data_IF_708988634516
#
_entry.id   IF_708988634516
#
_cell.length_a   1.000
_cell.length_b   1.000
_cell.length_c   1.000
_cell.angle_alpha   90.00
_cell.angle_beta   90.00
_cell.angle_gamma   90.00
#
_symmetry.space_group_name_H-M   'P 1'
#
loop_
_entity.id
_entity.type
_entity.pdbx_description
1 polymer ?
#
# COMPACT_ATOMS: atom_id res chain seq x y z
N UNK A 1 40.08 -0.58 -18.19
CA UNK A 1 39.35 -1.84 -18.01
C UNK A 1 38.24 -1.74 -18.88
N UNK A 2 37.66 -3.10 -19.13
CA UNK A 2 36.35 -2.71 -20.19
C UNK A 2 35.27 -3.30 -19.36
N UNK A 3 34.01 -2.77 -19.70
CA UNK A 3 32.59 -2.96 -18.67
C UNK A 3 31.80 -3.89 -19.67
N UNK A 4 31.55 -4.79 -18.88
CA UNK A 4 30.26 -5.43 -19.76
C UNK A 4 28.91 -4.70 -19.87
N UNK A 5 28.21 -4.82 -21.04
CA UNK A 5 27.17 -3.68 -22.03
C UNK A 5 27.69 -2.27 -22.46
N UNK A 6 28.83 -2.78 -22.63
CA UNK A 6 29.71 -1.20 -23.59
C UNK A 6 29.90 -1.66 -24.91
N UNK A 7 30.01 -0.47 -25.90
CA UNK A 7 30.46 -0.76 -27.42
C UNK A 7 31.88 -0.36 -27.78
N UNK A 8 32.71 -0.97 -28.19
CA UNK A 8 34.23 -0.66 -28.63
C UNK A 8 33.64 -0.09 -30.20
N UNK A 9 34.03 1.16 -30.17
CA UNK A 9 33.91 1.98 -31.60
C UNK A 9 34.82 1.92 -32.67
N UNK A 10 36.33 1.84 -32.06
CA UNK A 10 37.28 1.54 -33.18
C UNK A 10 38.78 0.82 -32.70
N UNK A 11 39.15 0.05 -33.41
CA UNK A 11 40.28 -0.24 -33.23
C UNK A 11 40.34 -2.01 -32.74
N UNK A 12 41.54 -2.68 -31.69
CA UNK A 12 41.12 -4.25 -31.68
C UNK A 12 41.87 -3.88 -30.21
N UNK A 13 41.62 -4.99 -29.55
CA UNK A 13 42.66 -5.21 -28.20
C UNK A 13 41.92 -6.75 -27.64
N UNK A 14 42.80 -7.26 -26.48
CA UNK A 14 42.76 -8.60 -25.87
C UNK A 14 42.54 -7.87 -24.57
N UNK A 15 41.89 -8.68 -23.53
CA UNK A 15 41.31 -7.89 -22.30
C UNK A 15 41.42 -9.96 -21.00
N UNK A 16 41.85 -9.65 -20.02
CA UNK A 16 41.38 -10.58 -19.07
C UNK A 16 39.75 -10.23 -18.74
N UNK A 17 39.21 -11.32 -18.48
CA UNK A 17 38.10 -11.32 -18.04
C UNK A 17 38.38 -10.99 -15.96
N UNK A 18 37.91 -10.36 -15.43
CA UNK A 18 37.91 -9.75 -14.12
C UNK A 18 36.68 -10.16 -13.67
N UNK A 19 35.33 -10.11 -13.66
CA UNK A 19 33.96 -10.00 -13.32
C UNK A 19 32.95 -10.97 -14.44
N UNK A 20 31.88 -11.12 -13.97
CA UNK A 20 30.78 -12.09 -14.91
C UNK A 20 29.68 -11.93 -14.04
N UNK A 21 28.62 -12.06 -14.94
CA UNK A 21 27.07 -11.84 -13.85
C UNK A 21 26.79 -10.55 -13.03
N UNK A 22 26.04 -10.65 -12.12
CA UNK A 22 26.05 -9.78 -10.92
C UNK A 22 27.38 -9.42 -10.29
N UNK A 23 28.83 -9.60 -10.41
CA UNK A 23 29.74 -9.23 -9.69
C UNK A 23 30.45 -8.14 -11.08
N UNK A 24 29.60 -7.73 -11.76
CA UNK A 24 30.10 -6.63 -13.30
C UNK A 24 29.52 -5.19 -12.45
N UNK A 25 30.02 -4.27 -13.04
CA UNK A 25 29.40 -3.12 -12.67
C UNK A 25 28.17 -3.08 -13.24
N UNK A 26 27.33 -3.28 -14.03
CA UNK A 26 26.05 -3.71 -14.65
C UNK A 26 25.40 -4.24 -13.90
N UNK A 27 25.78 -5.52 -13.48
CA UNK A 27 25.37 -6.56 -12.27
C UNK A 27 25.44 -5.41 -10.76
N UNK A 28 26.10 -4.56 -10.67
CA UNK A 28 26.10 -3.62 -9.50
C UNK A 28 24.78 -3.03 -10.26
N UNK A 29 24.78 -2.67 -10.61
CA UNK A 29 23.56 -0.82 -11.58
C UNK A 29 22.38 -1.96 -11.48
N UNK A 30 22.10 -3.54 -11.85
CA UNK A 30 20.84 -3.97 -11.96
C UNK A 30 20.47 -4.44 -10.35
N UNK A 31 21.42 -4.59 -9.49
CA UNK A 31 21.46 -4.79 -7.88
C UNK A 31 20.61 -3.89 -7.49
N UNK A 32 21.20 -2.40 -7.81
CA UNK A 32 20.45 -1.09 -6.76
C UNK A 32 19.44 -1.12 -7.36
N UNK A 33 19.09 -1.50 -8.90
CA UNK A 33 17.54 -1.03 -9.28
C UNK A 33 16.62 -1.86 -8.42
N UNK A 34 17.02 -3.58 -8.10
CA UNK A 34 16.22 -4.09 -7.72
C UNK A 34 15.87 -3.78 -6.05
N UNK A 35 16.66 -3.75 -5.32
CA UNK A 35 16.84 -3.58 -4.13
C UNK A 35 16.30 -1.69 -3.63
N UNK A 36 16.41 -0.95 -4.65
CA UNK A 36 14.67 -0.06 -4.44
C UNK A 36 13.66 -0.44 -3.99
N UNK A 37 13.07 -0.10 -2.62
CA UNK A 37 11.84 -0.13 -2.30
C UNK A 37 10.97 0.57 -2.65
N UNK A 38 9.66 -0.33 -3.06
CA UNK A 38 8.38 0.49 -3.78
C UNK A 38 7.80 1.54 -2.47
N UNK A 39 8.10 2.10 -3.24
CA UNK A 39 7.43 3.89 -2.22
C UNK A 39 6.52 4.13 -3.09
N UNK A 40 5.31 3.83 -1.26
CA UNK A 40 4.05 3.86 -1.81
C UNK A 40 3.63 5.07 -2.37
N UNK A 41 2.63 5.73 -2.91
CA UNK A 41 3.19 6.80 -3.70
C UNK A 41 2.16 7.93 -2.92
N UNK A 42 2.61 9.16 -2.65
CA UNK A 42 1.61 10.35 -2.00
C UNK A 42 0.42 10.04 -2.16
N UNK A 43 -0.56 9.81 -3.33
CA UNK A 43 -1.86 9.51 -3.04
C UNK A 43 -2.40 8.60 -2.42
N UNK A 44 -1.55 7.50 -2.60
CA UNK A 44 -2.06 5.92 -1.69
C UNK A 44 -2.01 6.02 -0.09
N UNK A 45 -0.63 6.94 0.42
CA UNK A 45 -0.78 7.98 2.02
C UNK A 45 -1.80 8.67 2.27
N UNK A 46 -2.05 9.44 1.39
CA UNK A 46 -3.47 10.50 1.79
C UNK A 46 -4.58 9.46 1.88
N UNK A 47 -4.95 8.36 1.09
CA UNK A 47 -5.90 7.60 0.86
C UNK A 47 -6.00 6.58 2.32
N UNK A 48 -4.77 6.63 2.72
CA UNK A 48 -4.99 5.35 3.46
C UNK A 48 -5.30 6.01 4.73
N UNK A 49 -4.42 7.09 5.08
CA UNK A 49 -4.80 8.57 6.09
C UNK A 49 -6.42 8.62 6.26
N UNK A 50 -6.83 8.76 5.32
CA UNK A 50 -8.42 8.95 5.16
C UNK A 50 -9.57 7.65 6.08
N UNK A 51 -8.77 7.03 4.96
CA UNK A 51 -9.49 5.54 5.16
C UNK A 51 -9.67 5.12 6.54
N UNK A 52 -8.16 5.35 7.42
CA UNK A 52 -8.13 4.49 8.54
C UNK A 52 -8.98 5.25 9.77
N UNK A 53 -8.86 7.04 9.39
CA UNK A 53 -9.78 7.98 10.41
C UNK A 53 -10.82 7.50 9.81
N UNK A 54 -11.33 7.69 8.86
CA UNK A 54 -12.69 7.41 9.15
C UNK A 54 -13.40 6.14 9.58
N UNK A 55 -12.43 4.51 9.74
CA UNK A 55 -12.61 3.33 9.81
C UNK A 55 -12.68 3.59 11.33
N UNK A 56 -11.68 4.33 12.40
CA UNK A 56 -11.55 4.97 13.55
C UNK A 56 -12.74 5.31 14.15
N UNK A 57 -13.41 6.42 13.48
CA UNK A 57 -14.20 6.94 14.28
C UNK A 57 -15.72 6.54 13.69
N UNK A 58 -15.74 5.23 13.06
CA UNK A 58 -17.13 4.33 12.47
C UNK A 58 -17.32 3.74 13.45
N UNK A 59 -16.03 2.48 14.09
CA UNK A 59 -15.72 1.80 14.89
C UNK A 59 -16.28 2.37 16.37
N UNK A 60 -15.99 3.77 16.55
CA UNK A 60 -16.45 4.16 17.81
C UNK A 60 -17.79 4.53 18.01
N UNK A 61 -18.02 5.35 16.79
CA UNK A 61 -19.76 5.50 16.59
C UNK A 61 -20.09 3.92 17.19
N UNK A 62 -19.88 2.96 16.42
CA UNK A 62 -20.66 1.61 16.51
C UNK A 62 -20.46 1.31 18.00
N UNK A 63 -19.65 1.26 19.03
CA UNK A 63 -19.59 1.36 20.58
C UNK A 63 -20.52 1.58 21.39
N UNK A 64 -20.16 3.44 21.08
CA UNK A 64 -21.37 4.24 21.88
C UNK A 64 -22.48 3.66 21.15
N UNK A 65 -22.96 3.25 19.90
CA UNK A 65 -24.78 2.98 19.83
C UNK A 65 -24.65 1.68 20.31
N UNK A 66 -24.05 0.71 20.39
CA UNK A 66 -24.15 -0.59 21.15
C UNK A 66 -24.19 -0.40 22.49
N UNK A 67 -24.03 0.35 23.37
CA UNK A 67 -23.87 0.61 24.37
C UNK A 67 -24.91 1.11 25.22
N UNK A 68 -25.47 2.61 24.33
CA UNK A 68 -26.34 2.73 24.37
C UNK A 68 -27.61 2.31 23.72
N UNK A 69 -27.86 0.93 23.07
CA UNK A 69 -29.28 -0.20 23.21
C UNK A 69 -29.01 -0.69 24.11
N UNK A 70 -27.65 -1.16 24.85
CA UNK A 70 -27.55 -2.23 26.08
C UNK A 70 -27.99 -1.68 26.93
N UNK A 71 -27.72 -0.51 27.59
CA UNK A 71 -28.04 -0.42 28.95
C UNK A 71 -29.12 0.68 28.89
N UNK A 72 -29.87 1.20 28.13
CA UNK A 72 -30.75 2.43 27.82
C UNK A 72 -32.45 1.41 27.43
N UNK A 73 -31.92 0.72 26.40
CA UNK A 73 -33.00 0.49 25.76
C UNK A 73 -33.41 -0.83 26.32
N UNK A 74 -32.77 -2.09 26.49
CA UNK A 74 -33.04 -3.33 27.02
C UNK A 74 -33.25 -4.14 25.87
N UNK A 75 -32.22 -3.87 24.88
CA UNK A 75 -32.83 -4.55 23.95
C UNK A 75 -32.02 -5.84 23.85
N UNK A 76 -32.57 -7.06 23.24
CA UNK A 76 -31.59 -8.20 23.24
C UNK A 76 -30.05 -7.73 22.65
N UNK A 77 -28.99 -8.48 23.28
CA UNK A 77 -27.51 -7.92 22.92
C UNK A 77 -27.34 -8.28 21.31
N UNK A 78 -28.18 -9.75 20.32
CA UNK A 78 -27.91 -9.99 19.56
C UNK A 78 -29.20 -8.77 18.37
N UNK A 79 -29.33 -7.99 19.10
CA UNK A 79 -30.14 -7.12 17.90
C UNK A 79 -29.18 -6.39 18.26
N UNK A 80 -28.98 -5.64 18.95
CA UNK A 80 -28.01 -4.49 19.46
C UNK A 80 -26.79 -4.48 18.60
N UNK A 81 -26.54 -5.71 18.27
CA UNK A 81 -24.89 -6.34 17.74
C UNK A 81 -25.60 -6.33 16.30
N UNK A 82 -26.34 -6.57 15.86
CA UNK A 82 -27.18 -6.43 13.99
C UNK A 82 -27.14 -5.06 13.92
N UNK A 83 -27.65 -4.22 14.70
CA UNK A 83 -27.83 -2.88 14.57
C UNK A 83 -26.23 -2.27 14.17
N UNK A 84 -25.28 -2.84 14.71
CA UNK A 84 -24.41 -2.10 15.20
C UNK A 84 -23.38 -2.22 14.02
N UNK A 85 -23.42 -3.67 13.65
CA UNK A 85 -22.72 -4.10 12.50
C UNK A 85 -23.51 -3.48 10.99
N UNK A 86 -24.77 -3.41 11.10
CA UNK A 86 -25.49 -2.62 9.57
C UNK A 86 -24.99 -1.42 9.72
N UNK A 87 -25.11 -0.40 10.80
CA UNK A 87 -24.63 0.73 10.79
C UNK A 87 -22.78 1.10 10.24
N UNK A 88 -22.26 0.09 10.89
CA UNK A 88 -20.70 -0.32 10.70
C UNK A 88 -20.39 -0.02 8.92
N UNK A 89 -21.08 -1.32 8.50
CA UNK A 89 -21.47 -1.43 6.61
C UNK A 89 -21.80 -0.13 6.47
N UNK A 90 -22.95 0.27 6.56
CA UNK A 90 -23.47 1.63 5.91
C UNK A 90 -22.43 2.83 6.04
N UNK A 91 -21.46 2.57 6.96
CA UNK A 91 -20.31 4.08 6.93
C UNK A 91 -18.99 3.36 6.41
N UNK A 92 -18.63 2.23 6.06
CA UNK A 92 -17.48 1.75 4.99
C UNK A 92 -17.48 2.51 3.81
N UNK A 93 -16.10 3.66 3.48
CA UNK A 93 -15.75 4.42 2.68
C UNK A 93 -15.69 3.59 1.18
N UNK A 94 -16.36 2.57 0.92
CA UNK A 94 -16.77 1.60 -0.39
C UNK A 94 -16.08 2.50 -1.58
N UNK A 95 -16.86 3.78 -1.45
CA UNK A 95 -16.23 4.60 -2.90
C UNK A 95 -15.13 5.33 -2.46
N UNK A 96 -14.56 5.41 -2.01
CA UNK A 96 -13.22 6.12 -2.05
C UNK A 96 -12.42 5.23 -2.72
N UNK A 97 -11.56 4.60 -3.24
CA UNK A 97 -10.64 3.68 -4.50
C UNK A 97 -11.56 4.40 -5.50
N UNK A 98 -13.30 3.54 -5.89
CA UNK A 98 -13.63 4.07 -6.82
C UNK A 98 -13.63 5.48 -7.72
N UNK A 99 -14.04 6.55 -6.91
CA UNK A 99 -14.07 7.99 -7.02
C UNK A 99 -12.24 8.34 -7.50
N UNK A 100 -11.18 7.63 -6.47
CA UNK A 100 -9.86 8.07 -6.73
C UNK A 100 -9.67 7.55 -8.64
N UNK A 101 -10.03 6.64 -8.87
CA UNK A 101 -9.64 5.95 -10.09
C UNK A 101 -10.48 6.41 -11.25
N UNK A 102 -11.39 7.27 -10.85
CA UNK A 102 -12.25 8.13 -12.06
C UNK A 102 -11.60 9.52 -11.81
N UNK A 103 -11.14 9.71 -11.37
CA UNK A 103 -10.72 11.35 -10.99
C UNK A 103 -9.41 11.79 -11.57
N UNK A 104 -8.88 10.34 -11.87
CA UNK A 104 -7.03 10.39 -12.29
C UNK A 104 -7.53 10.03 -13.82
#
# INVERSE_FOLDING_TARGET
MVFSGTIVTKGRGKAVVCAIGMDTEIGKIAEMMQETPDKKTNLEKKLNGLSKGLGIATVFICIIIFLTYFFVRDIEIHEAFLIAVALAVAAIPEGLPAVVTISL
#
